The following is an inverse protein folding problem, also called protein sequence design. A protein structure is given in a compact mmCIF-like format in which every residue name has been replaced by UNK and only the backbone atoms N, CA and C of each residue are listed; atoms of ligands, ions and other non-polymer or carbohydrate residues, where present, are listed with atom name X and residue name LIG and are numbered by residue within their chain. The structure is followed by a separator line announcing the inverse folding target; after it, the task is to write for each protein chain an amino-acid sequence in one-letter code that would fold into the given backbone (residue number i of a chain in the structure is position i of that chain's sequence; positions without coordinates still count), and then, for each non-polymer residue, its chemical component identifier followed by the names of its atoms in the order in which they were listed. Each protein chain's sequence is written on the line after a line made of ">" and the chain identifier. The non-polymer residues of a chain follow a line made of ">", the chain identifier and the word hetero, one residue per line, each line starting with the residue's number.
data_IF_170574236619
#
_entry.id   IF_170574236619
#
_cell.length_a   1.000
_cell.length_b   1.000
_cell.length_c   1.000
_cell.angle_alpha   90.00
_cell.angle_beta   90.00
_cell.angle_gamma   90.00
#
_symmetry.space_group_name_H-M   'P 1'
#
loop_
_entity.id
_entity.type
_entity.pdbx_description
1 polymer ?
#
# COMPACT_ATOMS: atom_id res chain seq x y z
N UNK A 1 2.31 -5.30 -17.54
CA UNK A 1 1.00 -5.02 -17.43
C UNK A 1 0.16 -4.27 -17.48
N UNK A 2 -0.68 -4.09 -19.14
CA UNK A 2 -0.92 -2.83 -18.97
C UNK A 2 -2.45 -2.98 -18.54
N UNK A 3 -3.47 -1.63 -17.57
CA UNK A 3 -4.86 -2.11 -17.65
C UNK A 3 -5.17 -1.74 -15.80
N UNK A 4 -4.56 -1.46 -15.18
CA UNK A 4 -5.05 -1.00 -14.13
C UNK A 4 -4.54 0.13 -13.25
N UNK A 5 -4.91 1.23 -13.42
CA UNK A 5 -4.23 2.33 -12.34
C UNK A 5 -3.90 2.10 -11.32
N UNK A 6 -2.80 1.98 -10.21
CA UNK A 6 -2.87 1.57 -8.99
C UNK A 6 -3.70 2.85 -8.12
N UNK A 7 -3.25 4.16 -8.41
CA UNK A 7 -4.44 5.38 -7.76
C UNK A 7 -5.55 4.73 -7.63
N UNK A 8 -6.45 4.39 -9.16
CA UNK A 8 -8.01 3.88 -8.94
C UNK A 8 -8.22 2.84 -8.18
N UNK A 9 -7.19 1.91 -7.76
CA UNK A 9 -7.39 0.49 -7.03
C UNK A 9 -7.26 1.36 -5.44
N UNK A 10 -6.25 2.17 -5.05
CA UNK A 10 -6.06 3.05 -4.24
C UNK A 10 -7.21 3.47 -3.86
N UNK A 11 -7.94 4.29 -4.86
CA UNK A 11 -9.17 4.84 -4.50
C UNK A 11 -10.03 4.34 -4.47
N UNK A 12 -10.51 2.81 -4.73
CA UNK A 12 -11.41 2.37 -5.13
C UNK A 12 -11.54 1.64 -3.28
N UNK A 13 -10.59 1.13 -2.99
CA UNK A 13 -9.90 0.55 -1.99
C UNK A 13 -10.54 1.44 -0.42
N UNK A 14 -9.76 2.64 -0.73
CA UNK A 14 -10.43 3.62 0.75
C UNK A 14 -11.37 4.39 0.46
N UNK A 15 -12.21 4.36 -0.80
CA UNK A 15 -13.62 4.79 -0.72
C UNK A 15 -14.54 3.90 0.02
N UNK A 16 -14.60 2.61 -0.26
CA UNK A 16 -15.37 1.59 -0.12
C UNK A 16 -15.42 1.67 1.58
N UNK A 17 -16.08 1.59 2.11
CA UNK A 17 -16.42 1.12 3.95
C UNK A 17 -15.51 0.30 4.49
N UNK A 18 -15.84 -0.89 3.94
CA UNK A 18 -15.28 -2.87 4.38
C UNK A 18 -14.13 -2.58 3.91
N UNK A 19 -13.58 -1.66 2.95
CA UNK A 19 -12.00 -2.38 2.86
C UNK A 19 -10.92 -0.91 2.55
N UNK A 20 -11.42 -0.02 3.32
CA UNK A 20 -11.08 1.57 3.82
C UNK A 20 -10.35 1.56 4.86
N UNK A 21 -10.48 0.27 6.17
CA UNK A 21 -8.84 -0.06 7.14
C UNK A 21 -8.04 -0.56 6.57
N UNK A 22 -8.01 -1.53 5.56
CA UNK A 22 -7.17 -2.04 4.84
C UNK A 22 -5.92 -1.27 4.90
N UNK A 23 -4.74 -1.78 5.55
CA UNK A 23 -3.10 -0.76 5.15
C UNK A 23 -3.07 -1.63 3.59
N UNK A 24 -2.51 -0.21 2.74
CA UNK A 24 -2.39 -0.22 1.48
C UNK A 24 -0.91 0.33 1.63
N UNK A 25 0.07 -0.64 1.15
CA UNK A 25 1.23 -0.20 0.75
C UNK A 25 1.24 -0.13 -1.01
N UNK A 26 1.88 1.02 -1.31
CA UNK A 26 2.10 1.13 -3.22
C UNK A 26 3.52 0.65 -3.21
N UNK A 27 3.57 -0.09 -4.68
CA UNK A 27 4.90 -0.56 -4.72
C UNK A 27 4.72 0.04 -6.33
N UNK A 28 5.79 0.73 -6.60
CA UNK A 28 6.24 1.48 -8.15
C UNK A 28 7.61 1.22 -8.59
N UNK A 29 7.86 1.33 -10.13
CA UNK A 29 8.76 0.89 -10.52
C UNK A 29 9.77 2.64 -10.70
N UNK A 30 9.39 3.89 -10.47
CA UNK A 30 9.79 4.93 -10.59
C UNK A 30 9.28 5.92 -9.48
N UNK A 31 10.08 6.90 -9.15
CA UNK A 31 9.46 7.78 -8.18
C UNK A 31 9.39 9.40 -9.17
N UNK A 32 7.69 9.21 -9.35
CA UNK A 32 7.54 10.07 -9.81
C UNK A 32 6.27 10.81 -8.25
N UNK A 33 7.10 12.48 -8.27
CA UNK A 33 6.85 13.00 -7.22
C UNK A 33 5.02 13.38 -7.13
N UNK A 34 4.67 13.57 -8.09
CA UNK A 34 2.73 13.71 -8.73
C UNK A 34 2.06 12.14 -7.69
N UNK A 35 2.75 11.01 -8.04
CA UNK A 35 1.80 9.85 -7.60
C UNK A 35 2.28 9.60 -6.29
N UNK A 36 3.41 10.15 -5.94
CA UNK A 36 3.66 9.84 -4.31
C UNK A 36 2.76 10.52 -3.88
N UNK A 37 2.46 12.02 -3.94
CA UNK A 37 1.79 12.52 -3.38
C UNK A 37 0.39 12.22 -3.13
N UNK A 38 -0.31 12.02 -4.94
CA UNK A 38 -1.72 11.46 -4.98
C UNK A 38 -1.65 10.51 -4.00
N UNK A 39 -0.72 9.45 -3.83
CA UNK A 39 -0.62 8.21 -3.27
C UNK A 39 -1.68 8.04 -1.89
N UNK A 40 -0.20 9.02 -1.45
CA UNK A 40 -0.42 9.54 0.00
C UNK A 40 -2.00 10.51 0.63
N UNK A 41 -2.37 11.40 0.18
CA UNK A 41 -3.58 12.42 -0.58
C UNK A 41 -4.69 11.13 -0.50
N UNK A 42 -4.70 10.42 -1.35
CA UNK A 42 -5.80 9.32 -0.99
C UNK A 42 -6.00 8.24 0.18
N UNK A 43 -4.70 7.82 0.70
CA UNK A 43 -4.88 7.07 2.19
C UNK A 43 -4.01 6.27 2.27
N UNK A 44 -3.08 6.08 1.02
CA UNK A 44 -1.64 5.01 1.00
C UNK A 44 -1.21 5.19 2.48
N UNK A 45 -0.42 4.32 3.19
CA UNK A 45 -0.07 3.95 4.53
C UNK A 45 1.29 4.02 4.18
N UNK A 46 2.47 3.40 3.27
CA UNK A 46 3.60 4.02 2.35
C UNK A 46 3.24 3.72 1.17
N UNK A 47 4.55 4.36 0.50
CA UNK A 47 4.99 4.30 -0.94
C UNK A 47 6.62 3.63 -1.01
N UNK A 48 6.67 2.65 -1.80
CA UNK A 48 7.98 1.61 -2.15
C UNK A 48 8.24 2.22 -3.31
N UNK A 49 9.34 2.53 -3.83
CA UNK A 49 9.76 2.37 -5.03
C UNK A 49 11.16 1.33 -5.09
N UNK A 50 10.19 0.42 -6.45
CA UNK A 50 10.55 -0.99 -6.49
C UNK A 50 11.94 -0.97 -6.39
N UNK A 51 13.15 -1.80 -5.47
CA UNK A 51 14.26 -1.89 -6.11
C UNK A 51 14.89 -2.58 -7.07
N UNK A 52 15.71 -1.56 -8.08
CA UNK A 52 16.15 -2.21 -9.23
C UNK A 52 16.89 -3.77 -9.21
N UNK A 53 17.63 -4.12 -8.18
CA UNK A 53 18.49 -4.84 -7.54
C UNK A 53 17.45 -5.96 -7.15
N UNK A 54 17.76 -7.16 -7.60
CA UNK A 54 17.07 -8.56 -6.77
C UNK A 54 17.11 -8.15 -5.50
N UNK A 55 18.82 -8.48 -4.97
CA UNK A 55 19.05 -8.51 -3.83
C UNK A 55 18.24 -7.15 -2.49
N UNK A 56 18.44 -6.26 -3.10
CA UNK A 56 17.74 -5.43 -2.37
C UNK A 56 16.35 -5.35 -1.94
N UNK A 57 15.48 -6.06 -3.46
CA UNK A 57 14.00 -6.36 -3.27
C UNK A 57 14.36 -7.38 -2.16
N UNK A 58 14.32 -8.19 -2.38
CA UNK A 58 14.09 -9.04 -1.12
C UNK A 58 14.50 -8.91 0.39
N UNK A 59 15.27 -7.63 0.81
CA UNK A 59 15.67 -7.29 1.55
C UNK A 59 14.49 -6.23 2.32
N UNK A 60 14.15 -5.40 1.14
CA UNK A 60 12.91 -4.47 1.22
C UNK A 60 11.38 -5.46 1.60
N UNK A 61 11.96 -6.76 0.86
CA UNK A 61 10.46 -7.36 1.06
C UNK A 61 10.32 -7.87 2.53
N UNK A 62 11.35 -8.35 2.91
CA UNK A 62 11.75 -9.01 4.54
C UNK A 62 11.03 -8.10 5.59
N UNK A 63 11.76 -6.73 5.44
CA UNK A 63 11.98 -5.77 6.10
C UNK A 63 9.95 -5.34 6.43
N UNK A 64 9.37 -5.21 5.04
CA UNK A 64 8.15 -4.53 5.45
C UNK A 64 7.32 -6.03 5.62
N UNK A 65 7.84 -6.94 5.57
CA UNK A 65 6.84 -8.31 5.71
C UNK A 65 7.37 -8.27 7.66
N UNK A 66 8.24 -8.41 8.04
CA UNK A 66 9.02 -8.11 9.20
C UNK A 66 7.38 -7.09 10.06
N UNK A 67 8.07 -5.96 9.26
CA UNK A 67 7.10 -4.75 10.81
C UNK A 67 5.29 -5.17 10.00
N UNK A 68 5.11 -5.40 8.65
CA UNK A 68 3.30 -5.26 9.03
C UNK A 68 2.73 -6.78 9.63
N UNK A 69 3.67 -7.79 9.62
CA UNK A 69 3.48 -9.20 10.36
C UNK A 69 3.55 -9.39 11.85
N UNK A 70 4.89 -8.04 12.13
CA UNK A 70 5.32 -8.60 13.34
C UNK A 70 5.11 -7.63 14.72
N UNK A 71 5.26 -6.44 14.07
CA UNK A 71 5.82 -5.44 15.05
C UNK A 71 4.17 -4.77 14.61
N UNK A 72 3.78 -3.86 13.39
CA UNK A 72 2.49 -3.42 13.38
C UNK A 72 1.16 -4.06 13.88
N UNK A 73 0.27 -3.18 14.64
CA UNK A 73 -1.35 -3.61 15.67
C UNK A 73 -1.95 -3.80 13.60
N UNK A 74 -3.11 -4.67 13.42
CA UNK A 74 -3.65 -4.27 12.22
C UNK A 74 -4.81 -3.83 12.92
N UNK A 75 -5.48 -3.38 12.13
CA UNK A 75 -6.87 -2.70 12.18
C UNK A 75 -7.83 -3.41 12.85
N UNK A 76 -8.54 -3.39 13.92
CA UNK A 76 -9.95 -4.13 14.29
C UNK A 76 -10.23 -4.72 13.70
N UNK A 77 -10.62 -6.10 13.58
CA UNK A 77 -11.68 -7.20 12.61
C UNK A 77 -13.15 -6.34 12.62
N UNK A 78 -13.59 -5.39 13.61
CA UNK A 78 -15.33 -5.27 13.58
C UNK A 78 -14.98 -3.84 13.36
N UNK A 79 -13.65 -3.18 12.98
CA UNK A 79 -13.89 -2.46 11.67
C UNK A 79 -14.06 -2.64 10.14
N UNK A 80 -14.07 -3.66 10.11
CA UNK A 80 -14.80 -4.15 8.63
C UNK A 80 -15.82 -5.10 8.24
N UNK A 81 -16.82 -4.67 9.27
CA UNK A 81 -18.09 -5.00 9.54
C UNK A 81 -19.20 -3.87 10.29
N UNK A 82 -20.01 -3.19 9.33
CA UNK A 82 -21.11 -2.71 9.81
C UNK A 82 -22.08 -3.16 8.49
N UNK A 83 -22.59 -4.14 8.09
CA UNK A 83 -23.53 -4.42 7.47
C UNK A 83 -24.16 -6.09 7.48
#
# INVERSE_FOLDING_TARGET
>A
MPKVNGLEVLRTIKTDANLRPIPVVMLTSSREERDLAESYALGANAYVVKPVEFHKFLSAVKELGTFWGVINEPPPENCRSTH
#
